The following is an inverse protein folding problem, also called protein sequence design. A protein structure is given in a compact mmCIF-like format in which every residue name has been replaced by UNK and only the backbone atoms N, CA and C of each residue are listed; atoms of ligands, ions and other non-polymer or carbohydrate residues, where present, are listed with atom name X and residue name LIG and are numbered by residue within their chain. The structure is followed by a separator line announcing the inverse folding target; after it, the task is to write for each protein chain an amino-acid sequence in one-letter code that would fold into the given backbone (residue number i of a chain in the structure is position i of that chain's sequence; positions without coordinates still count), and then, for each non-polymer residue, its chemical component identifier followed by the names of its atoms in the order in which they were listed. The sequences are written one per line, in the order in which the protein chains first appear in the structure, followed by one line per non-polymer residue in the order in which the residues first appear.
data_IF_867489409637
#
_entry.id   IF_867489409637
#
_cell.length_a   1.000
_cell.length_b   1.000
_cell.length_c   1.000
_cell.angle_alpha   90.00
_cell.angle_beta   90.00
_cell.angle_gamma   90.00
#
_symmetry.space_group_name_H-M   'P 1'
#
loop_
_entity.id
_entity.type
_entity.pdbx_description
1 polymer ?
#
# COMPACT_ATOMS: atom_id res chain seq x y z
N UNK A 1 8.13 -20.99 13.36
CA UNK A 1 7.67 -20.40 12.26
C UNK A 1 7.71 -19.08 12.05
N UNK A 2 8.50 -18.44 10.68
CA UNK A 2 9.13 -17.10 10.17
C UNK A 2 7.15 -16.44 9.23
N UNK A 3 6.63 -15.46 9.60
CA UNK A 3 5.86 -14.62 8.95
C UNK A 3 6.55 -13.25 8.26
N UNK A 4 5.94 -13.44 7.01
CA UNK A 4 6.91 -12.28 6.63
C UNK A 4 7.76 -12.13 6.04
N UNK A 5 8.60 -13.63 5.74
CA UNK A 5 10.38 -13.66 5.23
C UNK A 5 10.31 -13.22 4.29
N UNK A 6 10.09 -11.98 3.57
CA UNK A 6 10.40 -11.38 2.66
C UNK A 6 11.02 -9.89 3.32
N UNK A 7 10.79 -9.81 4.50
CA UNK A 7 11.57 -8.73 5.50
C UNK A 7 12.93 -9.16 5.99
N UNK A 8 13.07 -10.93 5.59
CA UNK A 8 14.44 -10.73 6.72
C UNK A 8 15.30 -10.65 5.43
N UNK A 9 15.71 -9.27 5.57
CA UNK A 9 17.30 -9.09 4.94
C UNK A 9 18.26 -8.22 6.06
N UNK A 10 17.42 -8.12 7.45
CA UNK A 10 18.67 -7.93 8.35
C UNK A 10 19.42 -8.78 9.15
N UNK A 11 20.51 -8.64 9.17
CA UNK A 11 21.73 -9.48 9.80
C UNK A 11 21.34 -10.08 10.81
N UNK A 12 20.40 -9.68 11.76
CA UNK A 12 20.34 -9.91 12.88
C UNK A 12 18.83 -11.25 13.17
N UNK A 13 18.11 -11.25 11.98
CA UNK A 13 17.48 -12.04 11.89
C UNK A 13 17.79 -13.32 11.19
N UNK A 14 18.63 -13.01 10.16
CA UNK A 14 19.94 -13.93 9.27
C UNK A 14 20.59 -14.90 10.89
N UNK A 15 21.11 -14.22 11.42
CA UNK A 15 21.75 -14.17 12.47
C UNK A 15 21.16 -15.29 14.11
N UNK A 16 19.76 -15.02 13.66
CA UNK A 16 18.82 -15.37 14.93
C UNK A 16 18.53 -17.08 14.26
N UNK A 17 18.25 -17.20 13.13
CA UNK A 17 18.19 -18.12 12.21
C UNK A 17 18.80 -19.38 11.96
N UNK A 18 20.46 -18.63 12.02
CA UNK A 18 21.56 -19.58 12.09
C UNK A 18 21.65 -20.27 13.47
N UNK A 19 21.27 -19.30 14.44
CA UNK A 19 21.62 -20.14 15.98
C UNK A 19 21.02 -20.98 15.97
N UNK A 20 19.80 -20.85 15.47
CA UNK A 20 18.60 -22.36 15.40
C UNK A 20 19.04 -23.69 14.35
N UNK A 21 20.29 -23.71 13.85
CA UNK A 21 20.48 -24.85 13.46
C UNK A 21 19.95 -26.18 13.57
N UNK A 22 19.99 -26.55 14.74
CA UNK A 22 19.63 -27.66 15.50
C UNK A 22 18.07 -27.78 15.40
N UNK A 23 16.83 -26.93 14.57
CA UNK A 23 15.31 -27.16 14.84
C UNK A 23 14.84 -27.83 13.30
N UNK A 24 14.24 -28.66 13.48
CA UNK A 24 14.11 -29.79 13.07
C UNK A 24 13.08 -29.10 11.77
N UNK A 25 12.09 -28.36 12.08
CA UNK A 25 11.05 -27.83 10.99
C UNK A 25 11.28 -26.32 11.05
N UNK A 26 11.41 -25.45 9.85
CA UNK A 26 11.55 -24.40 10.04
C UNK A 26 10.72 -23.85 8.52
N UNK A 27 9.53 -23.19 8.45
CA UNK A 27 8.42 -22.52 7.83
C UNK A 27 8.45 -20.87 7.78
N UNK A 28 8.70 -20.57 6.97
CA UNK A 28 8.78 -19.32 6.56
C UNK A 28 7.48 -19.09 5.61
N UNK A 29 6.82 -17.89 5.44
CA UNK A 29 4.96 -17.33 5.19
C UNK A 29 5.60 -16.22 4.66
N UNK A 30 5.25 -15.98 3.42
CA UNK A 30 5.22 -14.69 2.74
C UNK A 30 3.90 -14.30 1.95
N UNK A 31 3.02 -13.60 1.39
CA UNK A 31 2.09 -13.30 0.56
C UNK A 31 3.08 -12.49 -0.76
N UNK A 32 4.08 -11.52 -0.70
CA UNK A 32 5.23 -11.18 -1.46
C UNK A 32 6.67 -11.68 -1.62
N UNK A 33 7.13 -12.05 -2.31
CA UNK A 33 8.15 -12.33 -2.73
C UNK A 33 9.31 -11.36 -3.39
N UNK A 34 10.12 -11.22 -3.02
CA UNK A 34 10.62 -9.65 -4.26
C UNK A 34 11.36 -9.84 -5.17
N UNK A 35 10.90 -11.07 -5.89
CA UNK A 35 11.91 -11.33 -7.25
C UNK A 35 13.52 -11.33 -7.43
N UNK A 36 13.99 -11.03 -6.61
CA UNK A 36 15.91 -10.67 -6.18
C UNK A 36 15.93 -12.25 -6.88
N UNK A 37 16.97 -12.78 -7.32
CA UNK A 37 17.54 -14.29 -6.97
C UNK A 37 18.64 -14.25 -5.64
N UNK A 38 19.20 -12.98 -5.51
CA UNK A 38 19.90 -12.95 -4.26
C UNK A 38 19.06 -13.41 -3.07
N UNK A 39 17.88 -12.65 -2.62
CA UNK A 39 17.60 -12.58 -1.53
C UNK A 39 16.47 -14.22 -1.12
N UNK A 40 15.87 -14.43 -2.84
CA UNK A 40 15.48 -15.98 -2.66
C UNK A 40 16.34 -16.87 -2.08
N UNK A 41 17.61 -17.20 -2.29
CA UNK A 41 18.73 -18.17 -2.09
C UNK A 41 18.85 -17.72 -0.72
N UNK A 42 18.67 -16.74 0.31
CA UNK A 42 18.94 -16.62 1.47
C UNK A 42 17.55 -17.25 1.91
N UNK A 43 16.32 -16.83 1.56
CA UNK A 43 15.46 -17.25 2.49
C UNK A 43 15.32 -18.85 1.87
N UNK A 44 15.89 -19.74 0.87
CA UNK A 44 15.67 -21.08 0.64
C UNK A 44 16.73 -21.38 1.56
N UNK A 45 18.40 -20.97 1.78
CA UNK A 45 18.98 -21.28 2.47
C UNK A 45 18.63 -21.51 4.06
N UNK A 46 17.66 -20.40 4.26
CA UNK A 46 16.87 -20.45 6.01
C UNK A 46 16.05 -21.81 6.07
N UNK A 47 15.14 -21.94 4.93
CA UNK A 47 13.86 -21.93 5.20
C UNK A 47 13.77 -23.62 4.16
N UNK A 48 14.18 -23.44 3.60
CA UNK A 48 14.24 -24.74 2.60
C UNK A 48 13.67 -23.88 0.85
N UNK A 49 13.34 -24.89 0.45
CA UNK A 49 12.32 -24.78 -0.91
C UNK A 49 11.21 -24.07 -1.05
N UNK A 50 11.58 -23.00 -1.54
CA UNK A 50 10.12 -22.05 -2.10
C UNK A 50 8.95 -23.08 -2.89
N UNK A 51 7.56 -22.97 -2.11
CA UNK A 51 6.68 -23.90 -2.77
C UNK A 51 5.25 -22.94 -2.60
N UNK A 52 5.09 -22.41 -3.75
CA UNK A 52 3.55 -21.64 -4.41
C UNK A 52 2.20 -22.19 -3.65
N UNK A 53 1.50 -21.95 -2.62
CA UNK A 53 0.24 -22.62 -2.55
C UNK A 53 -0.48 -22.47 -3.23
N UNK A 54 -0.52 -21.26 -3.68
CA UNK A 54 -2.23 -20.83 -4.49
C UNK A 54 -1.95 -19.23 -5.23
N UNK A 55 -2.50 -18.97 -5.71
CA UNK A 55 -2.49 -17.57 -6.31
C UNK A 55 -3.63 -16.47 -6.73
N UNK A 56 -3.47 -15.44 -6.65
CA UNK A 56 -4.31 -14.48 -6.21
C UNK A 56 -5.44 -14.92 -7.73
N UNK A 57 -5.30 -14.96 -8.56
CA UNK A 57 -6.61 -15.40 -9.66
C UNK A 57 -7.08 -16.66 -9.34
N UNK A 58 -6.04 -17.97 -9.25
CA UNK A 58 -7.13 -18.84 -8.15
C UNK A 58 -8.29 -18.43 -7.18
N UNK A 59 -7.97 -17.71 -6.52
CA UNK A 59 -8.60 -17.44 -5.16
C UNK A 59 -9.77 -16.57 -5.74
N UNK A 60 -9.15 -15.42 -6.69
CA UNK A 60 -10.69 -14.79 -7.23
C UNK A 60 -11.59 -15.66 -8.02
N UNK A 61 -11.64 -16.71 -8.77
CA UNK A 61 -11.64 -17.85 -9.21
C UNK A 61 -12.29 -18.44 -8.41
N UNK A 62 -11.95 -19.06 -7.21
CA UNK A 62 -12.59 -19.39 -5.76
C UNK A 62 -13.42 -18.73 -5.02
N UNK A 63 -13.96 -17.46 -5.71
CA UNK A 63 -14.48 -16.34 -4.89
C UNK A 63 -14.19 -15.98 -3.58
N UNK A 64 -13.06 -16.35 -3.06
CA UNK A 64 -12.63 -16.02 -1.74
C UNK A 64 -11.85 -14.65 -1.33
N UNK A 65 -11.09 -14.09 -2.41
CA UNK A 65 -11.07 -12.85 -2.79
C UNK A 65 -11.96 -12.00 -3.88
N UNK A 66 -12.68 -10.62 -3.47
CA UNK A 66 -13.18 -9.49 -4.38
C UNK A 66 -12.40 -9.60 -5.70
N UNK A 67 -13.58 -9.35 -6.56
CA UNK A 67 -12.83 -9.39 -8.41
C UNK A 67 -11.79 -8.07 -8.37
N UNK A 68 -11.26 -7.97 -8.98
CA UNK A 68 -10.26 -6.53 -8.76
C UNK A 68 -10.04 -6.22 -10.44
N UNK A 69 -10.37 -4.84 -10.25
CA UNK A 69 -10.12 -4.19 -11.87
C UNK A 69 -9.33 -2.70 -11.30
N UNK A 70 -8.15 -3.21 -12.05
CA UNK A 70 -7.14 -2.04 -12.27
C UNK A 70 -7.26 -0.79 -13.56
N UNK A 71 -7.35 0.14 -12.79
CA UNK A 71 -7.36 1.53 -13.70
C UNK A 71 -5.95 2.50 -13.90
N UNK A 72 -5.22 2.52 -14.81
CA UNK A 72 -3.92 3.07 -14.98
C UNK A 72 -4.37 4.48 -16.07
N UNK A 73 -4.56 5.68 -14.74
CA UNK A 73 -5.09 6.69 -15.44
C UNK A 73 -2.96 7.90 -15.48
N UNK A 74 -3.31 7.98 -17.22
CA UNK A 74 -1.76 8.41 -17.60
C UNK A 74 -2.34 10.19 -17.39
N UNK A 75 -1.44 11.12 -16.56
CA UNK A 75 -1.18 12.52 -16.40
C UNK A 75 0.14 13.16 -17.24
N UNK A 76 -0.75 14.10 -18.53
CA UNK A 76 0.01 14.86 -19.01
C UNK A 76 0.28 16.03 -18.30
N UNK A 77 2.06 16.06 -18.48
CA UNK A 77 2.19 17.22 -17.59
C UNK A 77 3.28 18.22 -18.91
N UNK A 78 3.13 19.51 -18.32
CA UNK A 78 3.63 20.71 -19.86
C UNK A 78 4.82 20.03 -20.12
N UNK A 79 5.43 20.33 -21.25
CA UNK A 79 6.51 19.99 -22.05
C UNK A 79 7.46 20.93 -21.12
N UNK A 80 7.22 21.88 -20.89
CA UNK A 80 8.61 22.51 -19.83
C UNK A 80 9.26 21.87 -18.77
N UNK A 81 7.70 21.56 -17.66
CA UNK A 81 8.34 20.91 -16.81
C UNK A 81 8.73 19.48 -16.79
N UNK A 82 8.73 18.41 -18.05
CA UNK A 82 8.82 17.48 -18.47
C UNK A 82 10.75 17.86 -18.81
N UNK A 83 10.36 19.07 -19.43
CA UNK A 83 12.12 19.17 -20.17
C UNK A 83 13.10 19.93 -18.71
N UNK A 84 12.08 20.82 -17.46
CA UNK A 84 13.23 21.10 -16.48
C UNK A 84 13.41 19.56 -15.66
N UNK A 85 12.54 18.55 -15.63
CA UNK A 85 12.68 17.41 -14.80
C UNK A 85 13.81 16.75 -15.46
N UNK A 86 13.51 16.77 -16.16
CA UNK A 86 15.04 15.73 -17.31
C UNK A 86 16.26 15.12 -16.53
N UNK A 87 16.95 16.42 -16.26
CA UNK A 87 18.13 16.69 -15.31
C UNK A 87 17.67 16.74 -14.08
N UNK A 88 16.52 16.62 -13.23
CA UNK A 88 16.82 16.53 -11.71
C UNK A 88 16.73 15.00 -11.07
N UNK A 89 17.10 15.11 -10.14
CA UNK A 89 17.05 13.67 -8.75
C UNK A 89 15.68 13.62 -9.20
N UNK A 90 15.47 12.18 -8.91
CA UNK A 90 13.80 11.45 -8.87
C UNK A 90 13.45 11.99 -7.23
N UNK A 91 14.18 12.66 -6.26
CA UNK A 91 13.11 13.20 -4.99
C UNK A 91 12.73 14.18 -5.84
N UNK A 92 13.24 15.42 -6.48
CA UNK A 92 12.67 16.32 -7.45
C UNK A 92 11.68 16.05 -7.92
N UNK A 93 11.68 15.19 -8.57
CA UNK A 93 10.48 14.76 -9.56
C UNK A 93 9.53 14.51 -8.51
N UNK A 94 9.47 13.45 -7.57
CA UNK A 94 8.50 13.47 -6.76
C UNK A 94 7.78 14.59 -6.30
N UNK A 95 8.56 15.25 -5.58
CA UNK A 95 8.13 16.53 -5.04
C UNK A 95 7.62 17.80 -6.12
N UNK A 96 8.08 17.45 -7.27
CA UNK A 96 6.91 18.38 -8.84
C UNK A 96 5.32 17.51 -8.55
N UNK A 97 5.78 16.16 -8.36
CA UNK A 97 4.15 15.12 -8.60
C UNK A 97 3.57 15.43 -7.24
N UNK A 98 3.93 15.62 -5.99
CA UNK A 98 2.86 15.70 -5.33
C UNK A 98 2.42 16.89 -4.80
N UNK A 99 3.00 18.10 -5.38
CA UNK A 99 2.88 19.59 -5.04
C UNK A 99 2.03 19.85 -5.99
N UNK A 100 1.59 19.35 -7.11
CA UNK A 100 0.69 19.74 -8.16
C UNK A 100 -0.59 20.19 -8.25
N UNK A 101 -1.05 21.19 -8.02
CA UNK A 101 -2.31 21.57 -7.45
C UNK A 101 -3.14 21.03 -8.78
N UNK A 102 -2.73 20.77 -9.78
CA UNK A 102 -3.78 20.58 -11.00
C UNK A 102 -4.06 19.48 -10.46
N UNK A 103 -2.77 18.22 -10.40
CA UNK A 103 -2.95 17.30 -9.79
C UNK A 103 -3.75 16.77 -8.53
N UNK A 104 -3.82 17.09 -7.60
CA UNK A 104 -4.10 16.92 -6.51
C UNK A 104 -5.71 17.45 -6.76
N UNK A 105 -6.76 18.75 -7.58
CA UNK A 105 -7.74 19.09 -7.82
C UNK A 105 -8.53 17.63 -8.73
N UNK A 106 -7.26 16.75 -9.36
CA UNK A 106 -7.55 15.52 -10.16
C UNK A 106 -8.33 14.80 -9.38
N UNK A 107 -7.00 13.96 -8.40
CA UNK A 107 -7.30 12.99 -7.12
C UNK A 107 -8.53 13.61 -6.26
N UNK A 108 -8.80 15.27 -6.11
CA UNK A 108 -10.11 15.26 -5.37
C UNK A 108 -11.03 15.02 -6.37
N UNK A 109 -11.44 15.12 -7.55
CA UNK A 109 -12.43 14.71 -8.47
C UNK A 109 -12.62 13.42 -8.22
N UNK A 110 -11.68 12.64 -9.05
CA UNK A 110 -11.70 10.96 -9.19
C UNK A 110 -12.29 10.62 -7.86
N UNK A 111 -11.86 10.93 -6.97
CA UNK A 111 -12.26 10.53 -5.29
C UNK A 111 -13.89 11.18 -5.17
N UNK A 112 -14.01 11.63 -5.39
CA UNK A 112 -15.40 12.90 -5.49
C UNK A 112 -16.42 11.78 -6.03
N UNK A 113 -16.40 11.75 -7.16
CA UNK A 113 -17.19 10.49 -8.50
C UNK A 113 -17.02 9.06 -7.97
N UNK A 114 -15.31 8.42 -7.09
CA UNK A 114 -15.83 7.43 -7.17
C UNK A 114 -17.19 6.75 -5.83
N UNK A 115 -17.93 6.03 -6.11
CA UNK A 115 -19.18 5.24 -5.04
C UNK A 115 -18.22 4.30 -4.27
N UNK A 116 -18.74 4.31 -2.68
CA UNK A 116 -18.32 3.10 -2.11
C UNK A 116 -17.42 4.23 -1.36
N UNK A 117 -16.69 2.99 0.15
CA UNK A 117 -15.67 3.41 0.53
C UNK A 117 -14.07 3.47 -0.52
N UNK A 118 -13.90 4.44 0.23
CA UNK A 118 -12.20 5.25 -1.44
C UNK A 118 -11.53 5.23 0.03
N UNK A 119 -10.44 4.42 -0.39
CA UNK A 119 -9.43 4.87 0.54
C UNK A 119 -8.14 5.40 -0.19
N UNK A 120 -7.35 6.76 -0.29
CA UNK A 120 -6.58 7.28 -0.60
C UNK A 120 -4.93 7.18 -0.12
N UNK A 121 -4.42 6.64 -0.85
CA UNK A 121 -2.97 6.38 -0.26
C UNK A 121 -1.74 7.53 -0.53
N UNK A 122 -1.28 8.06 0.33
CA UNK A 122 -0.05 8.75 -0.07
C UNK A 122 1.18 8.30 1.07
N UNK A 123 2.18 8.94 0.45
CA UNK A 123 3.58 8.68 0.84
C UNK A 123 4.32 9.53 1.79
N UNK A 124 3.73 11.04 1.73
CA UNK A 124 4.47 12.37 2.70
C UNK A 124 3.14 12.85 3.23
N UNK A 125 3.53 12.79 4.78
CA UNK A 125 2.15 13.24 5.47
C UNK A 125 1.93 14.75 5.88
N UNK A 126 3.10 15.58 5.68
CA UNK A 126 2.91 17.29 5.33
C UNK A 126 2.38 17.57 4.67
N UNK A 127 3.60 17.53 3.01
CA UNK A 127 3.31 18.11 2.08
C UNK A 127 2.24 17.27 0.78
N UNK A 128 1.51 16.21 0.93
CA UNK A 128 1.10 15.60 0.16
C UNK A 128 -0.47 15.11 1.15
N UNK A 129 -0.20 14.23 2.17
CA UNK A 129 -1.31 13.61 2.84
C UNK A 129 -2.06 14.60 3.52
N UNK A 130 -1.55 15.78 4.57
CA UNK A 130 -2.42 16.32 4.60
C UNK A 130 -2.77 17.56 3.82
N UNK A 131 -2.46 18.11 2.65
CA UNK A 131 -3.01 18.53 1.25
C UNK A 131 -4.27 17.46 1.09
N UNK A 132 -4.28 16.76 0.86
CA UNK A 132 -5.38 16.00 -0.17
C UNK A 132 -6.52 15.99 1.32
N UNK A 133 -6.17 15.82 2.20
CA UNK A 133 -7.00 15.40 3.80
C UNK A 133 -7.88 16.83 3.57
N UNK A 134 -7.33 17.69 3.68
CA UNK A 134 -7.89 19.36 4.04
C UNK A 134 -8.28 19.51 2.44
N UNK A 135 -8.19 19.72 1.81
CA UNK A 135 -8.89 19.00 -0.11
C UNK A 135 -10.82 18.42 0.13
N UNK A 136 -10.57 17.41 1.20
CA UNK A 136 -11.27 16.40 0.77
C UNK A 136 -12.28 16.46 2.53
N UNK A 137 -11.76 16.92 3.10
CA UNK A 137 -12.76 17.03 4.75
C UNK A 137 -13.94 17.88 4.50
N UNK A 138 -14.00 18.31 4.07
CA UNK A 138 -15.57 19.38 3.71
C UNK A 138 -16.44 18.89 2.85
N UNK A 139 -15.78 17.36 2.33
CA UNK A 139 -17.10 16.41 1.08
C UNK A 139 -18.56 16.39 1.94
N UNK A 140 -19.07 16.16 0.89
CA UNK A 140 -20.52 15.35 2.09
C UNK A 140 -20.49 13.93 2.14
N UNK A 141 -19.32 13.38 2.82
CA UNK A 141 -19.00 12.08 3.28
C UNK A 141 -18.24 12.18 4.45
N UNK A 142 -18.34 11.16 4.89
CA UNK A 142 -17.23 11.43 6.28
C UNK A 142 -15.36 10.76 5.93
N UNK A 143 -15.03 11.52 6.07
CA UNK A 143 -12.88 11.79 5.63
C UNK A 143 -12.70 11.22 6.93
N UNK A 144 -11.62 10.53 6.86
CA UNK A 144 -10.88 10.16 7.83
C UNK A 144 -9.32 10.47 7.21
N UNK A 145 -8.17 10.94 8.47
CA UNK A 145 -7.07 10.98 7.77
C UNK A 145 -6.23 10.26 9.15
N UNK A 146 -5.19 9.34 8.69
CA UNK A 146 -4.76 8.33 9.13
C UNK A 146 -3.10 8.35 8.62
N UNK A 147 -2.42 8.37 9.63
CA UNK A 147 -0.79 8.24 9.45
C UNK A 147 0.21 7.72 10.67
N UNK A 148 0.91 7.57 10.14
CA UNK A 148 2.21 7.35 11.19
C UNK A 148 2.22 7.59 12.94
N UNK A 149 1.31 8.72 12.87
CA UNK A 149 1.16 9.46 14.48
C UNK A 149 -0.15 9.33 14.93
N UNK A 150 -0.81 8.92 14.21
CA UNK A 150 -2.39 8.45 14.75
C UNK A 150 -2.41 7.25 15.47
N UNK A 151 -2.99 7.56 16.58
CA UNK A 151 -2.95 6.17 17.83
C UNK A 151 -3.46 5.23 17.64
N UNK A 152 -3.35 3.89 18.14
CA UNK A 152 -3.52 2.94 17.63
C UNK A 152 -5.31 2.45 17.57
N UNK A 153 -5.97 3.03 19.09
CA UNK A 153 -7.04 3.41 19.19
C UNK A 153 -8.16 4.13 18.16
N UNK A 154 -7.41 4.80 18.12
CA UNK A 154 -8.41 5.78 16.96
C UNK A 154 -8.34 5.35 15.23
N UNK A 155 -6.94 4.53 15.39
CA UNK A 155 -7.23 3.77 13.83
C UNK A 155 -8.02 2.60 14.11
N UNK A 156 -8.44 2.01 15.05
CA UNK A 156 -9.34 0.84 15.20
C UNK A 156 -11.02 1.55 15.80
N UNK A 157 -11.19 2.81 15.65
CA UNK A 157 -12.78 3.14 15.58
C UNK A 157 -12.74 3.58 14.37
N UNK A 158 -11.54 4.26 13.47
CA UNK A 158 -12.09 4.48 12.29
C UNK A 158 -12.33 3.26 11.30
N UNK A 159 -11.81 2.10 11.69
CA UNK A 159 -11.83 1.19 10.67
C UNK A 159 -13.68 0.42 11.01
N UNK A 160 -13.91 0.57 12.47
CA UNK A 160 -14.83 -0.08 13.06
C UNK A 160 -16.25 1.12 11.95
N UNK A 161 -15.91 2.40 12.43
CA UNK A 161 -16.72 3.36 11.31
C UNK A 161 -16.81 2.99 10.08
N UNK A 162 -15.49 2.71 9.75
CA UNK A 162 -15.56 2.36 7.91
C UNK A 162 -16.48 0.88 7.50
N UNK A 163 -16.27 0.36 8.17
CA UNK A 163 -17.04 -0.85 7.76
C UNK A 163 -18.67 -1.34 7.52
N UNK A 164 -19.00 -0.13 8.57
CA UNK A 164 -20.32 0.23 8.61
C UNK A 164 -20.93 1.02 7.77
N UNK A 165 -19.90 1.98 7.48
CA UNK A 165 -20.24 3.27 6.17
C UNK A 165 -20.02 2.86 4.66
N UNK A 166 -20.65 2.94 4.03
CA UNK A 166 -21.38 2.50 2.54
C UNK A 166 -20.41 3.57 1.61
N UNK A 167 -19.88 5.03 2.11
CA UNK A 167 -19.53 6.19 0.96
C UNK A 167 -18.20 7.24 2.27
N UNK A 168 -17.52 6.38 2.63
CA UNK A 168 -16.46 6.87 3.46
C UNK A 168 -15.21 7.04 2.75
N UNK A 169 -14.36 8.22 2.85
CA UNK A 169 -13.20 8.56 2.54
C UNK A 169 -11.87 8.37 3.59
N UNK A 170 -11.06 7.87 3.36
CA UNK A 170 -9.55 7.88 4.11
C UNK A 170 -8.51 7.75 3.49
N UNK A 171 -7.65 8.90 3.66
CA UNK A 171 -6.56 9.60 3.78
C UNK A 171 -6.02 8.80 4.08
N UNK A 172 -5.14 8.35 3.66
CA UNK A 172 -4.11 6.88 4.78
C UNK A 172 -2.65 7.00 4.41
N UNK A 173 -1.46 7.17 5.14
CA UNK A 173 -0.16 6.64 4.88
C UNK A 173 0.15 5.30 4.55
N UNK A 174 0.93 5.09 3.20
CA UNK A 174 1.33 3.44 2.48
C UNK A 174 1.94 2.92 4.16
N UNK A 175 2.49 3.46 4.96
CA UNK A 175 3.06 2.87 5.79
C UNK A 175 2.04 2.02 7.22
N UNK A 176 1.22 3.43 7.55
CA UNK A 176 0.06 2.55 8.93
C UNK A 176 -0.67 1.69 7.90
N UNK A 177 -1.54 1.59 6.46
CA UNK A 177 -1.96 0.57 5.86
C UNK A 177 -1.33 -0.49 5.59
N UNK A 178 -0.43 -0.97 5.42
CA UNK A 178 0.42 -1.65 5.19
C UNK A 178 0.55 -2.55 5.88
N UNK A 179 0.65 -2.07 7.73
CA UNK A 179 0.80 -2.66 8.68
C UNK A 179 -0.21 -2.86 9.93
N UNK A 180 -1.14 -2.01 9.68
CA UNK A 180 -1.82 -1.98 10.67
C UNK A 180 -3.72 -1.92 10.55
N UNK A 181 -4.17 -1.41 9.45
CA UNK A 181 -6.05 -1.33 9.01
C UNK A 181 -6.18 -2.65 8.23
N UNK A 182 -7.15 -3.15 8.49
CA UNK A 182 -7.63 -4.46 8.28
C UNK A 182 -9.48 -3.73 7.46
N UNK A 183 -9.37 -3.04 6.49
CA UNK A 183 -10.72 -2.67 6.12
C UNK A 183 -11.51 -3.64 5.14
N UNK A 184 -12.87 -4.16 5.90
CA UNK A 184 -13.21 -5.59 4.78
C UNK A 184 -14.27 -4.55 3.60
N UNK A 185 -14.90 -3.53 4.19
CA UNK A 185 -15.33 -3.01 3.32
C UNK A 185 -15.14 -2.04 2.38
N UNK A 186 -14.02 -2.09 1.93
CA UNK A 186 -12.91 -1.34 0.85
C UNK A 186 -13.23 -1.70 -0.57
N UNK A 187 -14.05 -0.78 -1.35
CA UNK A 187 -14.66 -0.71 -2.78
C UNK A 187 -13.68 0.18 -3.12
N UNK A 188 -12.63 1.24 -3.11
CA UNK A 188 -11.91 1.55 -3.72
C UNK A 188 -10.40 2.06 -3.45
N UNK A 189 -9.04 1.69 -4.01
CA UNK A 189 -7.94 2.65 -3.60
C UNK A 189 -7.19 3.01 -4.78
N UNK A 190 -6.98 4.49 -4.03
CA UNK A 190 -6.12 5.44 -5.26
C UNK A 190 -4.85 5.54 -4.70
N UNK A 191 -4.28 5.64 -6.00
CA UNK A 191 -2.64 5.34 -5.34
C UNK A 191 -2.46 7.27 -5.64
N UNK A 192 -1.98 7.32 -4.73
CA UNK A 192 -2.29 9.30 -5.06
C UNK A 192 -0.54 9.54 -5.01
N UNK A 193 0.11 8.49 -4.22
CA UNK A 193 1.84 9.32 -4.45
C UNK A 193 2.49 8.00 -5.04
N UNK A 194 3.37 8.74 -6.25
CA UNK A 194 4.35 7.61 -6.68
C UNK A 194 5.71 6.58 -5.44
N UNK A 195 5.47 5.26 -5.80
CA UNK A 195 6.07 4.29 -5.09
C UNK A 195 6.81 3.27 -5.82
N UNK A 196 8.42 3.57 -5.94
CA UNK A 196 9.10 2.46 -6.61
C UNK A 196 9.27 0.93 -5.83
N UNK A 197 8.14 0.80 -4.61
CA UNK A 197 8.50 -0.11 -3.69
C UNK A 197 6.93 -1.09 -4.69
N UNK A 198 7.38 -2.27 -5.28
CA UNK A 198 6.36 -3.32 -5.60
C UNK A 198 5.76 -4.04 -4.77
N UNK A 199 6.38 -4.65 -3.70
CA UNK A 199 5.62 -4.74 -2.49
C UNK A 199 4.83 -3.88 -1.74
N UNK A 200 5.59 -3.01 -1.47
CA UNK A 200 4.51 -1.86 -0.79
C UNK A 200 3.07 -1.87 -1.69
N UNK A 201 3.01 -1.85 -2.99
CA UNK A 201 1.79 -1.61 -4.09
C UNK A 201 1.17 -2.51 -3.84
N UNK A 202 1.46 -3.92 -3.81
CA UNK A 202 1.32 -5.17 -3.90
C UNK A 202 0.71 -5.50 -2.72
N UNK A 203 1.09 -5.17 -1.45
CA UNK A 203 0.26 -5.79 0.29
C UNK A 203 -0.66 -4.45 -0.10
N UNK A 204 -0.79 -3.55 -0.47
CA UNK A 204 -1.98 -2.50 -0.68
C UNK A 204 -2.93 -3.11 -1.31
N UNK A 205 -2.97 -3.83 -2.40
CA UNK A 205 -4.28 -3.80 -3.26
C UNK A 205 -4.02 -5.22 -2.77
N UNK A 206 -3.46 -6.35 -2.33
CA UNK A 206 -3.90 -7.49 -1.67
C UNK A 206 -4.91 -7.17 -0.24
N UNK A 207 -4.88 -5.92 0.27
CA UNK A 207 -5.58 -5.69 1.79
C UNK A 207 -7.19 -5.03 1.06
N UNK A 208 -7.03 -4.48 -0.18
CA UNK A 208 -8.16 -4.10 -1.06
C UNK A 208 -9.37 -5.26 -1.73
N UNK A 209 -8.47 -6.91 -1.41
CA UNK A 209 -9.28 -7.70 -1.91
C UNK A 209 -9.77 -8.66 -1.18
N UNK A 210 -9.66 -8.20 -0.26
CA UNK A 210 -10.77 -8.93 1.21
C UNK A 210 -12.20 -8.73 1.18
N UNK A 211 -12.84 -9.71 1.06
CA UNK A 211 -13.99 -9.65 1.11
C UNK A 211 -14.84 -10.23 2.93
#
# INVERSE_FOLDING_TARGET
LGDEVHLFKAKSLTNIMNKMHMTKYRHGFTGTLDGTQTHRLILEGLFGSVNKVTSTKELMEKKTLAKLKIKCIVLQYPDADCKFMKDQNYQDEVDLIVRDERRNKFILNLTTHLKGNTLVLFQFVEKHGAVLYDMMKDLNRKVFYVHGGTDTQTREEIREITENEKNAIIVASYGTFSTGINIRNLHNVVFSSPSKSRIRVLQSIGRGLRT
#
